data_IF_208886844029
#
_entry.id   IF_208886844029
#
_cell.length_a   1.000
_cell.length_b   1.000
_cell.length_c   1.000
_cell.angle_alpha   90.00
_cell.angle_beta   90.00
_cell.angle_gamma   90.00
#
_symmetry.space_group_name_H-M   'P 1'
#
loop_
_entity.id
_entity.type
_entity.pdbx_description
1 polymer ?
#
# COMPACT_ATOMS: atom_id res chain seq x y z
N UNK A 1 42.34 -44.71 15.10
CA UNK A 1 42.43 -43.22 14.91
C UNK A 1 41.61 -42.23 15.38
N UNK A 2 41.31 -41.01 16.55
CA UNK A 2 39.93 -40.76 17.19
C UNK A 2 39.61 -39.38 16.09
N UNK A 3 38.15 -39.62 15.88
CA UNK A 3 37.73 -38.35 15.34
C UNK A 3 37.87 -37.07 16.05
N UNK A 4 37.87 -36.21 14.54
CA UNK A 4 38.31 -34.72 14.92
C UNK A 4 37.05 -34.16 16.26
N UNK A 5 37.28 -32.47 16.97
CA UNK A 5 36.02 -31.94 17.46
C UNK A 5 35.53 -31.87 16.82
N UNK A 6 33.98 -31.09 17.19
CA UNK A 6 33.05 -30.54 16.82
C UNK A 6 33.57 -29.26 16.74
N UNK A 7 33.25 -28.64 15.74
CA UNK A 7 33.44 -26.65 15.97
C UNK A 7 32.56 -26.59 16.51
N UNK A 8 32.65 -25.50 17.61
CA UNK A 8 31.74 -24.83 17.90
C UNK A 8 30.79 -23.72 17.03
N UNK A 9 29.50 -23.48 17.28
CA UNK A 9 28.85 -22.34 16.38
C UNK A 9 29.12 -20.70 16.78
N UNK A 10 30.30 -20.21 15.63
CA UNK A 10 30.68 -18.66 15.87
C UNK A 10 29.24 -18.15 16.09
N UNK A 11 29.01 -17.08 17.15
CA UNK A 11 28.07 -16.56 17.69
C UNK A 11 27.97 -15.43 16.81
N UNK A 12 26.82 -15.74 16.23
CA UNK A 12 26.56 -14.12 14.96
C UNK A 12 26.70 -12.66 15.72
N UNK A 13 27.79 -12.33 15.43
CA UNK A 13 27.73 -10.58 15.58
C UNK A 13 26.50 -9.75 15.52
N UNK A 14 25.77 -8.85 16.69
CA UNK A 14 25.22 -8.02 16.33
C UNK A 14 25.59 -6.96 15.88
N UNK A 15 24.66 -7.07 14.50
CA UNK A 15 24.75 -5.86 13.38
C UNK A 15 24.21 -4.47 14.22
N UNK A 16 24.95 -3.42 14.12
CA UNK A 16 24.32 -1.97 14.39
C UNK A 16 22.90 -1.86 13.64
N UNK A 17 21.84 -1.54 14.75
CA UNK A 17 20.61 -1.50 13.94
C UNK A 17 20.62 0.09 13.46
N UNK A 18 21.78 1.01 12.93
CA UNK A 18 21.58 1.96 12.87
C UNK A 18 22.41 2.12 11.57
N UNK A 19 22.50 1.12 10.54
CA UNK A 19 22.63 2.17 9.14
C UNK A 19 21.62 2.15 9.04
N UNK A 20 21.63 3.67 8.00
CA UNK A 20 20.91 4.48 7.16
C UNK A 20 19.93 3.44 6.16
N UNK A 21 18.83 3.04 6.37
CA UNK A 21 17.88 2.40 5.30
C UNK A 21 18.78 3.14 4.19
N UNK A 22 18.73 2.07 2.92
CA UNK A 22 19.34 2.58 1.90
C UNK A 22 17.48 3.01 0.96
N UNK A 23 17.44 3.98 0.54
CA UNK A 23 15.99 4.51 -0.04
C UNK A 23 16.15 2.62 -1.23
N UNK A 24 14.53 2.82 -0.88
CA UNK A 24 13.71 1.33 -1.53
C UNK A 24 13.98 1.76 -3.17
N UNK A 25 14.63 0.83 -3.98
CA UNK A 25 15.24 0.66 -5.21
C UNK A 25 13.82 -0.20 -5.97
N UNK A 26 13.95 -1.14 -5.52
CA UNK A 26 12.91 -2.01 -6.05
C UNK A 26 11.63 -1.96 -5.34
N UNK A 27 10.43 -1.39 -5.90
CA UNK A 27 9.08 -1.69 -5.75
C UNK A 27 8.64 -2.67 -5.90
N UNK A 28 7.12 -3.22 -5.33
CA UNK A 28 6.28 -4.04 -6.14
C UNK A 28 4.93 -3.38 -5.94
N UNK A 29 4.47 -3.19 -6.90
CA UNK A 29 3.45 -2.16 -6.74
C UNK A 29 2.44 -3.23 -7.06
N UNK A 30 0.83 -3.52 -6.05
CA UNK A 30 0.45 -4.34 -5.37
C UNK A 30 -1.00 -3.97 -5.74
N UNK A 31 -2.16 -4.67 -6.26
CA UNK A 31 -3.69 -4.19 -5.99
C UNK A 31 -4.25 -5.55 -6.07
N UNK A 32 -5.27 -5.38 -5.58
CA UNK A 32 -6.11 -7.13 -5.38
C UNK A 32 -7.80 -6.77 -5.66
N UNK A 33 -8.18 -7.52 -6.11
CA UNK A 33 -9.58 -7.29 -6.39
C UNK A 33 -10.43 -8.72 -5.28
N UNK A 34 -11.42 -8.73 -4.51
CA UNK A 34 -11.87 -9.26 -3.69
C UNK A 34 -13.09 -9.72 -3.99
N UNK A 35 -13.96 -10.20 -3.43
CA UNK A 35 -15.68 -10.89 -3.43
C UNK A 35 -16.44 -9.79 -2.49
N UNK A 36 -16.13 -9.09 -1.73
CA UNK A 36 -16.15 -8.00 -0.72
C UNK A 36 -15.01 -7.51 0.22
N UNK A 37 -15.38 -7.11 0.91
CA UNK A 37 -14.21 -6.10 2.37
C UNK A 37 -13.79 -6.90 3.41
N UNK A 38 -14.56 -8.34 3.68
CA UNK A 38 -14.17 -8.67 5.31
C UNK A 38 -13.22 -10.05 4.50
N UNK A 39 -11.97 -9.71 5.24
CA UNK A 39 -11.26 -10.97 5.02
C UNK A 39 -11.77 -12.19 5.95
N UNK A 40 -11.91 -12.21 6.72
CA UNK A 40 -12.91 -13.10 7.71
C UNK A 40 -14.38 -14.03 6.72
N UNK A 41 -14.52 -13.07 5.94
CA UNK A 41 -15.76 -13.71 5.09
C UNK A 41 -15.96 -13.81 3.83
N UNK A 42 -14.94 -12.51 3.17
CA UNK A 42 -14.46 -12.75 1.85
C UNK A 42 -13.48 -13.11 1.37
N UNK A 43 -13.22 -13.70 0.34
CA UNK A 43 -11.89 -13.98 -0.84
C UNK A 43 -11.86 -13.24 -1.61
N UNK A 44 -10.09 -12.90 -1.38
CA UNK A 44 -9.37 -12.24 -3.10
C UNK A 44 -9.39 -13.28 -4.14
N UNK A 45 -9.42 -12.49 -5.23
CA UNK A 45 -10.41 -13.29 -6.78
C UNK A 45 -8.94 -12.70 -7.46
N UNK A 46 -8.02 -12.00 -7.65
CA UNK A 46 -7.81 -11.39 -8.67
C UNK A 46 -6.36 -11.13 -7.06
N UNK A 47 -5.37 -11.14 -8.23
CA UNK A 47 -3.60 -9.90 -7.53
C UNK A 47 -3.26 -9.03 -9.16
N UNK A 48 -3.20 -8.75 -9.08
CA UNK A 48 -2.16 -7.69 -9.42
C UNK A 48 -0.67 -7.20 -9.30
N UNK A 49 0.18 -7.42 -9.83
CA UNK A 49 1.25 -6.65 -9.30
C UNK A 49 2.57 -6.45 -10.78
N UNK A 50 3.19 -5.15 -10.30
CA UNK A 50 4.29 -4.66 -11.18
C UNK A 50 5.78 -4.23 -10.20
N UNK A 51 6.89 -5.26 -10.62
CA UNK A 51 7.80 -5.06 -10.15
C UNK A 51 8.55 -3.76 -11.03
N UNK A 52 8.59 -2.88 -10.36
CA UNK A 52 9.32 -1.71 -10.97
C UNK A 52 10.52 -0.87 -10.54
N UNK A 53 11.26 -0.56 -11.08
CA UNK A 53 12.64 -0.10 -10.72
C UNK A 53 12.40 1.51 -10.57
N UNK A 54 13.02 1.92 -9.39
CA UNK A 54 13.01 3.14 -9.02
C UNK A 54 14.28 4.26 -9.60
N UNK A 55 15.16 3.55 -9.57
CA UNK A 55 16.51 4.46 -10.54
C UNK A 55 15.84 5.00 -12.11
N UNK A 56 15.74 3.70 -12.52
CA UNK A 56 15.27 3.54 -13.91
C UNK A 56 13.86 3.91 -14.74
N UNK A 57 13.05 4.13 -13.96
CA UNK A 57 12.15 4.43 -14.21
C UNK A 57 10.86 3.56 -14.62
N UNK A 58 11.66 2.25 -14.60
CA UNK A 58 10.98 1.07 -15.42
C UNK A 58 10.69 -0.38 -15.15
N UNK A 59 9.39 -0.41 -15.65
CA UNK A 59 8.80 -2.07 -15.17
C UNK A 59 9.54 -3.12 -15.58
N UNK A 60 10.33 -3.82 -14.94
CA UNK A 60 11.22 -5.14 -14.57
C UNK A 60 9.94 -5.93 -14.97
N UNK A 61 8.80 -6.34 -14.31
CA UNK A 61 8.09 -7.67 -14.38
C UNK A 61 6.84 -7.15 -13.82
N UNK A 62 5.53 -7.59 -14.88
CA UNK A 62 4.22 -7.65 -14.40
C UNK A 62 3.38 -8.84 -14.53
N UNK A 63 2.54 -8.91 -13.62
CA UNK A 63 2.03 -9.71 -13.46
C UNK A 63 0.21 -9.51 -13.34
N UNK A 64 -0.98 -10.47 -13.78
CA UNK A 64 -2.54 -10.78 -13.21
C UNK A 64 -3.04 -11.96 -13.27
N UNK A 65 -3.28 -12.51 -11.87
CA UNK A 65 -3.73 -13.85 -12.28
C UNK A 65 -5.11 -13.74 -11.39
N UNK A 66 -6.14 -14.76 -11.35
CA UNK A 66 -7.35 -15.21 -10.87
C UNK A 66 -6.94 -16.04 -9.92
N UNK A 67 -7.85 -15.60 -8.60
CA UNK A 67 -7.63 -17.18 -7.39
C UNK A 67 -8.96 -17.76 -7.86
N UNK A 68 -9.27 -18.88 -7.57
CA UNK A 68 -10.74 -19.46 -7.80
C UNK A 68 -11.43 -19.09 -6.46
N UNK A 69 -12.71 -18.66 -6.42
CA UNK A 69 -13.69 -18.56 -5.20
C UNK A 69 -14.73 -19.04 -6.00
N UNK A 70 -15.55 -18.87 -4.88
CA UNK A 70 -17.17 -19.86 -5.26
C UNK A 70 -18.50 -18.75 -5.28
N UNK A 71 -18.36 -17.95 -5.14
CA UNK A 71 -19.29 -16.31 -5.44
C UNK A 71 -18.46 -15.54 -5.46
N UNK A 72 -19.16 -14.27 -6.11
CA UNK A 72 -18.43 -13.09 -6.24
C UNK A 72 -19.52 -11.79 -5.87
N UNK A 73 -19.50 -11.10 -4.62
CA UNK A 73 -21.10 -10.38 -4.56
C UNK A 73 -20.39 -9.20 -5.37
N UNK A 74 -18.98 -9.06 -5.42
CA UNK A 74 -18.41 -7.48 -5.74
C UNK A 74 -18.24 -7.54 -7.76
N UNK A 75 -18.72 -8.51 -7.91
CA UNK A 75 -18.61 -8.78 -9.55
C UNK A 75 -19.14 -7.26 -10.02
N UNK A 76 -20.56 -6.75 -9.58
CA UNK A 76 -20.33 -5.49 -10.46
C UNK A 76 -19.84 -3.97 -10.30
N UNK A 77 -19.01 -4.04 -9.60
CA UNK A 77 -17.21 -2.99 -9.05
C UNK A 77 -16.36 -3.54 -9.94
N UNK A 78 -15.86 -5.10 -9.88
CA UNK A 78 -14.53 -5.50 -10.29
C UNK A 78 -14.75 -6.50 -11.80
N UNK A 79 -16.32 -6.83 -12.34
CA UNK A 79 -16.72 -7.61 -13.48
C UNK A 79 -15.73 -8.56 -13.55
N UNK A 80 -15.71 -9.40 -12.43
CA UNK A 80 -14.75 -10.81 -12.92
C UNK A 80 -15.65 -11.89 -11.97
N UNK A 81 -16.72 -12.68 -13.27
CA UNK A 81 -17.60 -13.26 -13.02
C UNK A 81 -17.01 -14.66 -11.76
N UNK A 82 -17.61 -15.33 -10.72
CA UNK A 82 -17.39 -15.93 -10.07
C UNK A 82 -16.67 -17.50 -11.32
N UNK A 83 -16.97 -17.50 -11.93
CA UNK A 83 -17.36 -18.67 -12.51
C UNK A 83 -15.75 -19.11 -13.74
N UNK A 84 -15.76 -17.57 -13.70
CA UNK A 84 -14.29 -17.36 -14.36
C UNK A 84 -12.91 -17.87 -13.78
N UNK A 85 -13.31 -17.62 -12.66
CA UNK A 85 -11.67 -17.81 -11.42
C UNK A 85 -11.87 -19.42 -11.37
N UNK A 86 -12.51 -20.24 -11.70
CA UNK A 86 -12.64 -21.45 -12.11
C UNK A 86 -12.33 -22.27 -12.94
N UNK A 87 -12.28 -21.69 -13.93
CA UNK A 87 -11.74 -21.75 -15.26
C UNK A 87 -10.26 -23.09 -15.31
N UNK A 88 -9.83 -23.51 -16.38
CA UNK A 88 -8.38 -24.69 -15.88
C UNK A 88 -7.89 -22.88 -16.32
N UNK A 89 -6.55 -22.60 -15.24
CA UNK A 89 -5.75 -21.93 -15.76
C UNK A 89 -4.42 -22.38 -14.43
N UNK A 90 -3.04 -21.78 -15.04
CA UNK A 90 -2.02 -21.71 -14.43
C UNK A 90 -1.72 -20.72 -13.07
N UNK A 91 -3.03 -20.96 -12.14
CA UNK A 91 -2.98 -20.14 -10.84
C UNK A 91 -2.05 -20.42 -9.75
N UNK A 92 -1.72 -21.33 -9.73
CA UNK A 92 -0.63 -21.99 -9.07
C UNK A 92 0.79 -21.60 -8.86
N UNK A 93 0.68 -21.85 -10.51
CA UNK A 93 2.45 -21.10 -11.13
C UNK A 93 2.55 -20.04 -11.20
N UNK A 94 1.35 -18.97 -10.89
CA UNK A 94 1.19 -17.40 -11.12
C UNK A 94 1.71 -16.66 -9.36
N UNK A 95 1.11 -17.81 -9.14
CA UNK A 95 1.34 -17.43 -6.92
C UNK A 95 2.47 -17.66 -6.79
N UNK A 96 3.85 -18.80 -7.13
CA UNK A 96 4.64 -19.13 -7.28
C UNK A 96 5.96 -17.70 -7.41
N UNK A 97 5.23 -17.43 -9.02
CA UNK A 97 5.87 -16.16 -8.97
C UNK A 97 5.94 -15.31 -8.94
N UNK A 98 4.30 -15.00 -8.29
CA UNK A 98 4.45 -13.96 -7.32
C UNK A 98 4.87 -13.86 -6.21
N UNK A 99 5.41 -14.98 -5.15
CA UNK A 99 6.29 -14.70 -4.17
C UNK A 99 7.59 -14.48 -4.71
N UNK A 100 8.39 -15.14 -6.05
CA UNK A 100 9.34 -14.41 -6.49
C UNK A 100 9.77 -13.26 -6.54
N UNK A 101 8.36 -12.59 -7.28
CA UNK A 101 8.16 -11.25 -7.36
C UNK A 101 8.56 -10.33 -5.83
N UNK A 102 7.48 -10.78 -4.88
CA UNK A 102 7.38 -10.27 -3.09
C UNK A 102 8.88 -10.12 -2.35
N UNK A 103 9.64 -10.92 -2.69
CA UNK A 103 10.95 -11.83 -2.32
C UNK A 103 12.10 -10.56 -2.71
N UNK A 104 11.71 -10.32 -4.15
CA UNK A 104 12.70 -9.08 -4.64
C UNK A 104 12.67 -7.71 -4.42
N UNK A 105 11.88 -7.30 -4.03
CA UNK A 105 11.04 -6.21 -3.69
C UNK A 105 11.49 -5.38 -2.24
N UNK A 106 12.01 -4.03 -2.52
CA UNK A 106 12.68 -3.59 -0.92
C UNK A 106 11.43 -2.89 -0.09
N UNK A 107 10.05 -2.51 -1.10
CA UNK A 107 8.94 -1.80 -0.47
C UNK A 107 8.04 -2.23 -1.55
N UNK A 108 6.48 -2.79 -0.72
CA UNK A 108 5.24 -3.08 -1.24
C UNK A 108 4.90 -1.78 -1.49
N UNK A 109 3.75 -1.26 -2.85
CA UNK A 109 3.44 -0.11 -2.74
C UNK A 109 1.92 -0.43 -3.17
N UNK A 110 0.84 0.24 -2.62
CA UNK A 110 -0.50 -0.15 -3.11
C UNK A 110 -1.52 1.34 -2.93
N UNK A 111 -2.44 1.28 -3.50
CA UNK A 111 -3.71 2.99 -3.58
C UNK A 111 -4.30 2.09 -2.92
N UNK A 112 -4.24 2.65 -1.42
CA UNK A 112 -4.93 2.51 -0.09
C UNK A 112 -4.38 1.05 0.23
N UNK A 113 -3.42 0.89 0.59
CA UNK A 113 -2.42 -0.34 0.95
C UNK A 113 -3.04 -0.94 2.26
N UNK A 114 -3.71 -0.42 2.80
CA UNK A 114 -4.41 -1.08 4.59
C UNK A 114 -5.66 -2.01 3.53
N UNK A 115 -6.34 -1.74 2.73
CA UNK A 115 -7.01 -2.79 2.07
C UNK A 115 -6.47 -4.00 1.37
N UNK A 116 -5.50 -3.82 0.70
CA UNK A 116 -4.29 -4.84 -0.19
C UNK A 116 -3.91 -5.79 0.97
N UNK A 117 -3.46 -4.87 1.91
CA UNK A 117 -2.63 -5.93 3.27
C UNK A 117 -3.33 -6.62 3.97
N UNK A 118 -4.31 -6.86 4.39
CA UNK A 118 -5.22 -7.44 4.91
C UNK A 118 -5.10 -9.07 4.82
N UNK A 119 -5.31 -8.90 3.46
CA UNK A 119 -5.37 -10.12 2.59
C UNK A 119 -4.01 -11.44 2.77
N UNK A 120 -3.10 -10.70 2.82
CA UNK A 120 -1.73 -11.28 3.10
C UNK A 120 -1.10 -12.07 4.49
N UNK A 121 -1.23 -13.47 4.10
CA UNK A 121 -1.18 -14.46 5.07
C UNK A 121 -2.36 -15.20 5.22
N UNK A 122 -3.68 -14.55 4.20
CA UNK A 122 -5.10 -15.81 4.58
C UNK A 122 -4.80 -16.60 3.39
N UNK A 123 -5.57 -17.39 3.26
CA UNK A 123 -6.05 -18.70 2.65
C UNK A 123 -4.64 -18.66 1.67
N UNK A 124 -4.72 -18.46 0.42
CA UNK A 124 -3.39 -18.56 -0.45
C UNK A 124 -2.52 -17.72 -0.50
N UNK A 125 -2.99 -16.16 -0.29
CA UNK A 125 -2.26 -15.17 -0.41
C UNK A 125 -1.07 -15.31 0.39
N UNK A 126 0.62 -15.33 -0.06
CA UNK A 126 1.19 -15.33 0.73
C UNK A 126 1.46 -13.99 2.08
N UNK A 127 2.09 -14.66 3.09
CA UNK A 127 2.11 -13.74 4.57
C UNK A 127 3.91 -13.00 3.65
N UNK A 128 3.71 -11.78 4.37
CA UNK A 128 5.32 -11.02 3.87
C UNK A 128 5.02 -10.11 5.32
N UNK A 129 6.58 -10.10 5.18
CA UNK A 129 7.62 -8.86 6.25
C UNK A 129 8.12 -7.87 5.76
N UNK A 130 8.02 -7.52 4.13
CA UNK A 130 8.27 -6.44 3.82
C UNK A 130 7.36 -4.87 3.87
N UNK A 131 8.06 -3.86 4.30
CA UNK A 131 7.27 -2.99 4.44
C UNK A 131 6.11 -2.60 3.60
N UNK A 132 5.25 -1.52 3.77
CA UNK A 132 4.16 -1.21 2.60
C UNK A 132 3.96 0.14 2.57
N UNK A 133 4.02 1.12 1.85
CA UNK A 133 3.60 2.05 1.06
C UNK A 133 2.41 2.82 0.65
N UNK A 134 0.97 3.38 1.15
CA UNK A 134 0.27 3.76 0.40
C UNK A 134 -0.01 4.85 -0.10
N UNK A 135 -0.10 4.99 -1.41
CA UNK A 135 0.24 5.80 -2.69
C UNK A 135 -1.31 7.18 -2.27
N UNK A 136 -2.33 6.85 -1.79
CA UNK A 136 -3.12 7.78 -1.20
C UNK A 136 -3.17 8.17 0.32
N UNK A 137 -2.17 7.96 1.17
CA UNK A 137 -2.21 8.24 2.43
C UNK A 137 -0.75 8.50 3.12
N UNK A 138 0.12 7.88 2.43
CA UNK A 138 1.87 7.97 2.59
C UNK A 138 2.13 9.19 2.02
N UNK A 139 2.20 9.21 0.80
CA UNK A 139 2.22 9.95 -0.48
C UNK A 139 1.39 11.14 -0.20
N UNK A 140 2.42 12.70 -0.13
CA UNK A 140 2.20 13.80 -0.29
C UNK A 140 2.47 14.19 -1.81
N UNK A 141 1.31 14.27 -2.85
CA UNK A 141 1.08 14.47 -3.97
C UNK A 141 1.87 16.32 -4.12
N UNK A 142 2.54 16.94 -5.14
CA UNK A 142 2.56 18.02 -5.59
C UNK A 142 1.27 18.99 -5.49
N UNK A 143 1.51 20.58 -5.08
CA UNK A 143 -0.26 21.11 -4.98
C UNK A 143 -0.25 21.37 -6.50
N UNK A 144 1.14 21.58 -7.09
CA UNK A 144 0.78 22.14 -8.56
C UNK A 144 -0.13 20.84 -9.55
N UNK A 145 -0.45 19.43 -8.71
CA UNK A 145 -1.15 18.65 -9.57
C UNK A 145 -2.72 18.96 -8.72
N UNK A 146 -3.07 19.76 -8.27
CA UNK A 146 -4.05 20.04 -7.97
C UNK A 146 -5.40 18.85 -6.98
N UNK A 147 -4.76 17.56 -6.86
CA UNK A 147 -5.45 17.04 -6.04
C UNK A 147 -5.63 16.80 -4.81
N UNK A 148 -7.17 16.22 -4.53
CA UNK A 148 -7.38 16.33 -3.41
C UNK A 148 -6.36 15.87 -2.70
N UNK A 149 -6.63 15.65 -0.91
CA UNK A 149 -5.73 15.18 0.23
C UNK A 149 -5.75 13.30 0.03
N UNK A 150 -6.38 12.63 -0.56
CA UNK A 150 -6.72 11.56 -1.34
C UNK A 150 -7.26 11.47 -2.45
N UNK A 151 -6.66 11.29 -2.95
CA UNK A 151 -7.25 11.24 -4.31
C UNK A 151 -7.27 9.76 -4.93
N UNK A 152 -8.61 9.26 -6.03
CA UNK A 152 -8.52 8.17 -6.42
C UNK A 152 -7.61 7.32 -7.25
N UNK A 153 -7.20 6.12 -7.92
CA UNK A 153 -5.62 5.99 -8.29
C UNK A 153 -6.35 6.60 -9.65
N UNK A 154 -7.77 7.06 -10.45
CA UNK A 154 -8.26 7.51 -11.70
C UNK A 154 -7.80 9.00 -11.37
N UNK A 155 -7.83 9.93 -10.34
CA UNK A 155 -7.50 11.27 -10.19
C UNK A 155 -6.34 11.47 -9.88
N UNK A 156 -5.59 10.80 -9.75
CA UNK A 156 -3.86 10.70 -9.74
C UNK A 156 -3.13 10.64 -11.08
N UNK A 157 -3.87 9.39 -11.48
CA UNK A 157 -3.66 8.89 -12.92
C UNK A 157 -3.42 10.16 -14.14
N UNK A 158 -4.81 10.36 -14.37
CA UNK A 158 -5.04 12.24 -14.55
C UNK A 158 -4.42 13.06 -14.52
N UNK A 159 -3.98 13.49 -13.62
CA UNK A 159 -2.77 14.65 -12.58
C UNK A 159 -1.86 14.53 -13.77
N UNK A 160 -1.45 13.48 -13.59
CA UNK A 160 0.22 12.64 -14.30
C UNK A 160 0.20 12.42 -15.83
N UNK A 161 -1.31 13.19 -16.23
CA UNK A 161 -1.56 12.84 -17.86
C UNK A 161 -1.79 10.98 -18.50
N UNK A 162 -2.04 10.11 -17.78
CA UNK A 162 -1.73 9.01 -17.81
C UNK A 162 -3.45 8.78 -18.18
N UNK A 163 -3.80 8.09 -19.13
CA UNK A 163 -4.82 7.50 -19.72
C UNK A 163 -5.83 6.77 -18.58
N UNK A 164 -7.12 6.91 -18.43
CA UNK A 164 -7.41 5.63 -17.69
C UNK A 164 -8.40 5.06 -18.94
N UNK A 165 -8.52 3.75 -19.05
CA UNK A 165 -9.37 2.75 -19.57
C UNK A 165 -9.93 2.00 -19.13
N UNK A 166 -9.41 1.38 -17.84
CA UNK A 166 -10.42 0.30 -17.37
C UNK A 166 -10.59 0.72 -15.66
N UNK A 167 -11.12 0.44 -14.52
CA UNK A 167 -11.24 0.51 -13.46
C UNK A 167 -11.55 -0.91 -13.10
N UNK A 168 -11.14 -1.24 -11.19
CA UNK A 168 -11.24 -2.32 -10.19
C UNK A 168 -10.96 -3.75 -11.35
N UNK A 169 -9.80 -3.45 -12.11
CA UNK A 169 -9.13 -4.57 -12.59
C UNK A 169 -7.34 -4.29 -12.07
N UNK A 170 -6.85 -5.17 -10.92
CA UNK A 170 -5.53 -5.47 -10.32
C UNK A 170 -4.90 -4.61 -11.19
N UNK A 171 -4.49 -5.28 -12.25
CA UNK A 171 -3.18 -4.91 -12.91
C UNK A 171 -3.42 -3.45 -13.54
N UNK A 172 -4.48 -3.29 -14.10
CA UNK A 172 -4.50 -1.48 -14.37
C UNK A 172 -4.36 -1.11 -13.61
N UNK A 173 -4.94 -0.85 -12.59
CA UNK A 173 -5.00 0.03 -11.35
C UNK A 173 -3.38 0.25 -10.80
N UNK A 174 -2.38 -1.29 -10.54
CA UNK A 174 -0.84 -1.12 -10.87
C UNK A 174 -0.36 -0.18 -11.26
N UNK A 175 -0.94 -0.50 -13.33
CA UNK A 175 -0.12 0.30 -14.89
C UNK A 175 -0.18 1.76 -14.51
N UNK A 176 -1.60 2.04 -13.79
CA UNK A 176 -1.65 3.83 -13.31
C UNK A 176 -0.70 4.17 -12.45
N UNK A 177 -0.74 3.66 -11.45
CA UNK A 177 0.45 3.91 -10.08
C UNK A 177 1.67 4.22 -10.70
N UNK A 178 2.55 2.87 -11.34
CA UNK A 178 3.72 2.56 -12.43
C UNK A 178 3.84 3.87 -13.26
N UNK A 179 2.74 4.61 -14.33
CA UNK A 179 2.77 5.38 -15.36
C UNK A 179 2.94 6.76 -14.21
N UNK A 180 2.11 6.83 -13.17
CA UNK A 180 2.92 7.58 -12.47
C UNK A 180 4.04 7.85 -11.80
N UNK A 181 4.15 7.18 -11.22
CA UNK A 181 5.89 7.31 -10.91
C UNK A 181 6.93 6.89 -11.82
N UNK A 182 6.88 6.39 -13.46
CA UNK A 182 7.37 6.96 -14.09
C UNK A 182 7.46 8.36 -14.66
N UNK A 183 6.51 8.92 -14.48
CA UNK A 183 6.64 10.93 -14.71
C UNK A 183 6.40 11.67 -13.22
N UNK A 184 7.48 10.87 -12.06
CA UNK A 184 7.55 11.69 -11.16
C UNK A 184 8.73 11.68 -11.19
N UNK A 185 9.75 12.73 -11.05
CA UNK A 185 11.06 13.24 -11.26
C UNK A 185 11.62 13.21 -9.85
N UNK A 186 11.32 13.41 -8.77
CA UNK A 186 11.62 13.67 -7.30
C UNK A 186 10.91 12.26 -6.43
N UNK A 187 10.79 11.07 -7.39
CA UNK A 187 10.15 9.62 -6.88
C UNK A 187 10.18 9.62 -5.34
N UNK A 188 12.03 9.20 -5.61
CA UNK A 188 13.10 9.08 -4.58
C UNK A 188 12.90 9.71 -3.43
N UNK A 189 12.52 10.99 -3.31
CA UNK A 189 12.15 12.23 -2.26
C UNK A 189 10.65 11.67 -2.10
N UNK A 190 9.72 11.50 -2.94
CA UNK A 190 8.14 10.93 -2.56
C UNK A 190 8.25 9.65 -1.66
N UNK A 191 8.88 8.95 -1.56
CA UNK A 191 9.13 7.53 -1.22
C UNK A 191 10.01 7.67 0.26
N UNK A 192 10.85 8.29 0.15
CA UNK A 192 11.51 8.79 1.66
C UNK A 192 10.51 9.23 2.48
N UNK A 193 9.94 10.46 1.98
CA UNK A 193 9.11 10.70 2.65
C UNK A 193 7.68 10.06 3.61
N UNK A 194 7.36 9.61 2.49
CA UNK A 194 6.18 8.39 2.44
C UNK A 194 6.85 6.99 3.40
N UNK A 195 7.71 6.70 3.79
CA UNK A 195 8.33 6.37 4.49
C UNK A 195 8.79 6.70 6.09
N UNK A 196 8.20 8.08 6.13
CA UNK A 196 8.69 8.41 7.59
C UNK A 196 7.59 7.93 8.41
N UNK A 197 7.97 7.85 9.65
CA UNK A 197 6.91 7.10 11.10
C UNK A 197 5.65 7.93 11.32
N UNK A 198 4.59 7.39 10.88
CA UNK A 198 3.14 8.41 11.32
C UNK A 198 2.56 8.00 12.61
N UNK A 199 2.30 8.86 13.54
CA UNK A 199 1.16 8.69 14.39
C UNK A 199 -0.48 9.43 13.85
N UNK A 200 -1.64 9.08 14.55
CA UNK A 200 -2.56 9.09 14.26
C UNK A 200 -2.76 10.76 15.33
N UNK A 201 -2.67 11.57 14.55
CA UNK A 201 -3.03 12.91 15.35
C UNK A 201 -4.54 13.50 15.07
N UNK A 202 -4.71 14.01 15.94
CA UNK A 202 -6.08 14.98 16.54
C UNK A 202 -6.31 16.69 16.33
N UNK A 203 -6.58 17.59 15.21
CA UNK A 203 -6.74 18.59 15.41
C UNK A 203 -7.34 19.24 16.74
N UNK A 204 -6.34 20.43 16.92
CA UNK A 204 -6.97 21.09 18.32
C UNK A 204 -7.46 22.57 17.83
N UNK A 205 -8.64 22.32 17.17
CA UNK A 205 -9.19 23.40 16.31
C UNK A 205 -10.55 23.51 17.02
N UNK A 206 -11.06 25.01 16.67
CA UNK A 206 -12.44 25.19 17.24
C UNK A 206 -13.86 25.25 16.44
N UNK A 207 -14.25 25.24 16.07
CA UNK A 207 -15.89 25.16 15.02
C UNK A 207 -15.54 26.24 13.90
N UNK A 208 -15.27 27.35 14.28
CA UNK A 208 -14.97 28.36 13.35
C UNK A 208 -13.69 28.22 12.15
N UNK A 209 -12.69 27.38 12.91
CA UNK A 209 -11.41 27.15 12.50
C UNK A 209 -11.56 25.91 11.74
N UNK A 210 -12.78 25.21 11.88
CA UNK A 210 -12.89 23.57 11.40
C UNK A 210 -11.75 23.52 9.41
N UNK A 211 -12.57 24.69 9.24
CA UNK A 211 -11.88 24.92 7.60
C UNK A 211 -9.72 25.15 7.54
N UNK A 212 -9.34 24.98 8.68
CA UNK A 212 -8.05 25.05 8.86
C UNK A 212 -7.66 23.70 9.05
N UNK A 213 -8.30 22.85 9.67
CA UNK A 213 -8.36 21.38 9.54
C UNK A 213 -8.46 20.43 8.58
N UNK A 214 -9.46 20.80 7.58
CA UNK A 214 -10.07 20.41 6.83
C UNK A 214 -9.24 20.68 5.30
N UNK A 215 -8.51 22.13 5.46
CA UNK A 215 -7.59 22.09 4.59
C UNK A 215 -5.91 21.74 4.40
N UNK A 216 -5.84 21.26 5.86
CA UNK A 216 -4.83 20.19 6.19
C UNK A 216 -4.81 19.20 6.54
N UNK A 217 -5.92 18.28 5.48
CA UNK A 217 -6.10 17.23 5.21
C UNK A 217 -6.77 15.83 6.04
N UNK A 218 -7.21 17.00 6.94
CA UNK A 218 -7.88 16.19 8.71
C UNK A 218 -9.05 15.66 8.15
N UNK A 219 -9.80 14.33 8.58
CA UNK A 219 -11.14 13.99 8.59
C UNK A 219 -11.83 13.86 9.46
N UNK A 220 -13.13 14.25 9.40
CA UNK A 220 -13.97 14.65 10.67
C UNK A 220 -14.52 13.08 10.84
N UNK A 221 -15.14 13.04 11.68
CA UNK A 221 -15.96 11.70 12.37
C UNK A 221 -15.06 10.40 12.00
N UNK A 222 -13.97 10.43 11.48
CA UNK A 222 -13.11 9.22 11.17
C UNK A 222 -11.48 9.03 11.76
N UNK A 223 -10.89 8.19 12.35
CA UNK A 223 -11.77 7.03 12.48
C UNK A 223 -12.14 7.32 14.08
N UNK A 224 -12.20 8.72 14.60
CA UNK A 224 -12.71 9.07 15.64
C UNK A 224 -13.79 9.55 15.43
N UNK A 225 -14.87 9.39 16.10
CA UNK A 225 -16.36 10.17 16.35
C UNK A 225 -16.14 11.34 16.69
N UNK A 226 -16.58 12.61 16.47
CA UNK A 226 -16.25 13.87 16.88
C UNK A 226 -15.14 14.72 17.18
N UNK A 227 -13.86 13.85 16.07
CA UNK A 227 -12.89 14.38 16.04
C UNK A 227 -12.45 14.81 14.36
N UNK A 228 -11.76 15.90 14.31
CA UNK A 228 -10.68 15.39 13.28
C UNK A 228 -9.39 14.80 13.39
N UNK A 229 -9.16 13.96 12.49
CA UNK A 229 -7.79 13.02 12.54
C UNK A 229 -7.22 13.04 11.50
N UNK A 230 -5.66 13.01 11.26
CA UNK A 230 -5.08 12.49 10.33
C UNK A 230 -3.55 11.76 10.63
N UNK A 231 -3.10 10.85 10.05
CA UNK A 231 -2.05 10.48 10.00
C UNK A 231 -0.70 11.38 9.60
N UNK A 232 -0.02 11.99 10.87
CA UNK A 232 1.14 12.98 10.35
C UNK A 232 2.61 12.21 10.74
N UNK A 233 3.83 12.58 9.76
CA UNK A 233 4.87 12.29 10.64
C UNK A 233 5.40 13.77 10.95
N UNK A 234 6.37 13.82 12.19
CA UNK A 234 6.67 14.82 12.71
C UNK A 234 7.18 16.09 11.55
N UNK A 235 8.09 15.59 10.42
CA UNK A 235 7.82 16.75 9.90
C UNK A 235 6.21 17.46 9.73
N UNK A 236 5.65 16.71 8.89
CA UNK A 236 4.36 17.39 9.14
C UNK A 236 3.37 18.28 10.23
N UNK A 237 3.48 17.48 11.54
CA UNK A 237 2.96 18.24 12.44
C UNK A 237 3.91 19.51 12.32
N UNK A 238 5.14 19.82 12.23
CA UNK A 238 5.98 20.87 12.11
C UNK A 238 5.36 21.86 11.07
N UNK A 239 4.72 21.75 10.08
CA UNK A 239 4.28 22.58 8.99
C UNK A 239 2.68 23.28 9.16
N UNK A 240 2.16 22.49 10.39
CA UNK A 240 1.17 22.47 10.79
C UNK A 240 1.02 24.28 11.63
N UNK A 241 -0.09 25.28 10.89
CA UNK A 241 -0.47 26.84 11.78
C UNK A 241 -1.14 26.28 12.65
N UNK A 242 -1.63 25.25 13.80
CA UNK A 242 -2.89 24.49 14.22
C UNK A 242 -1.96 23.62 15.39
N UNK A 243 -2.60 23.80 16.66
CA UNK A 243 -2.01 22.83 17.10
C UNK A 243 -2.93 21.57 17.51
N UNK A 244 -1.76 19.97 17.52
CA UNK A 244 -2.00 18.71 17.09
C UNK A 244 -1.89 17.81 18.40
N UNK A 245 -2.62 16.81 19.00
CA UNK A 245 -1.97 15.92 19.49
C UNK A 245 -2.48 14.48 19.46
N UNK A 246 -1.42 13.49 19.38
CA UNK A 246 -1.22 12.28 19.11
C UNK A 246 -2.74 11.43 19.81
N UNK A 247 -2.89 10.44 19.19
CA UNK A 247 -3.86 9.71 19.65
C UNK A 247 -4.07 8.50 19.38
N UNK A 248 -3.97 7.83 20.20
CA UNK A 248 -4.11 6.44 20.33
C UNK A 248 -5.34 5.33 20.18
N UNK A 249 -5.21 4.80 19.22
CA UNK A 249 -6.82 3.83 19.04
C UNK A 249 -6.32 2.77 19.94
N UNK A 250 -7.76 2.58 20.34
CA UNK A 250 -7.97 1.15 21.54
C UNK A 250 -8.00 0.26 20.70
N UNK A 251 -7.64 -0.46 20.57
CA UNK A 251 -7.39 -1.65 19.69
C UNK A 251 -8.62 -2.84 19.34
N UNK A 252 -9.72 -2.24 20.01
CA UNK A 252 -11.18 -2.86 20.24
C UNK A 252 -12.07 -2.73 19.11
N UNK A 253 -11.78 -1.96 18.11
CA UNK A 253 -12.80 -1.87 17.03
C UNK A 253 -12.69 -2.59 15.96
N UNK A 254 -11.56 -3.42 14.91
CA UNK A 254 -11.67 -4.15 13.58
C UNK A 254 -12.20 -5.43 14.19
N UNK A 255 -13.29 -5.59 15.26
CA UNK A 255 -13.96 -6.59 15.23
C UNK A 255 -15.54 -6.40 15.08
N UNK A 256 -15.76 -5.15 13.77
CA UNK A 256 -17.48 -4.78 13.75
C UNK A 256 -17.82 -4.55 12.66
#
# INVERSE_FOLDING_TARGET
>A
MPAPPAAEPEAKADEPEDAPKASPTTLLIIDTETSGLDPLQDQCLELGCILFDVPSRSVLAQQSFLLPVDSNAAEAINRIPAAVTRRPQPWREALVWFEHLLDAADLLVAHNAAFDRQWFGLGVVPATATPWLCTMEDIRWPAERQLRSRPSVRDLALAYGVPVWAAHRALSDCIYIAEVFARCDDLEQLLERGLEPRQLMRARVSFEERHLAKAAGFRWNDPIKGAWTRRLSDREVAELEFPVAPVELEADRLSA
#
